data_IF_457003684936
#
_entry.id   IF_457003684936
#
_cell.length_a   1.000
_cell.length_b   1.000
_cell.length_c   1.000
_cell.angle_alpha   90.00
_cell.angle_beta   90.00
_cell.angle_gamma   90.00
#
_symmetry.space_group_name_H-M   'P 1'
#
loop_
_entity.id
_entity.type
_entity.pdbx_description
1 polymer ?
#
# COMPACT_ATOMS: atom_id res chain seq x y z
N UNK A 1 3.17 25.26 10.94
CA UNK A 1 3.97 24.56 10.24
C UNK A 1 4.56 24.41 8.86
N UNK A 2 5.91 24.19 8.88
CA UNK A 2 6.95 24.19 7.13
C UNK A 2 6.51 22.85 6.71
N UNK A 3 5.63 23.38 5.78
CA UNK A 3 5.30 21.84 5.20
C UNK A 3 6.25 21.93 3.65
N UNK A 4 7.08 22.76 3.42
CA UNK A 4 7.86 23.12 2.05
C UNK A 4 9.38 22.13 2.32
N UNK A 5 9.66 21.67 4.24
CA UNK A 5 10.79 21.87 4.60
C UNK A 5 10.95 20.14 4.67
N UNK A 6 11.97 19.56 4.19
CA UNK A 6 12.11 17.97 4.18
C UNK A 6 12.18 18.05 5.72
N UNK A 7 11.66 16.52 6.18
CA UNK A 7 12.52 16.46 7.66
C UNK A 7 13.80 15.99 7.74
N UNK A 8 14.76 16.13 8.64
CA UNK A 8 15.55 15.90 9.01
C UNK A 8 15.79 14.20 8.78
N UNK A 9 17.29 13.45 8.65
CA UNK A 9 17.64 12.35 9.04
C UNK A 9 17.43 12.28 10.20
N UNK A 10 17.84 12.45 10.93
CA UNK A 10 17.74 12.39 12.65
C UNK A 10 16.14 12.20 13.03
N UNK A 11 15.19 13.16 12.43
CA UNK A 11 13.44 12.94 12.71
C UNK A 11 12.91 11.86 12.16
N UNK A 12 13.41 11.60 11.13
CA UNK A 12 12.98 9.82 10.60
C UNK A 12 13.20 8.99 11.24
N UNK A 13 14.73 8.77 11.50
CA UNK A 13 15.16 7.88 12.52
C UNK A 13 14.53 7.69 14.22
N UNK A 14 14.82 8.63 14.56
CA UNK A 14 13.56 8.58 15.48
C UNK A 14 12.33 8.07 15.78
N UNK A 15 11.74 8.42 14.33
CA UNK A 15 10.12 7.79 14.06
C UNK A 15 10.61 6.73 14.24
N UNK A 16 11.21 6.18 12.98
CA UNK A 16 11.62 4.86 12.70
C UNK A 16 11.62 3.78 13.92
N UNK A 17 12.44 4.41 15.07
CA UNK A 17 12.76 3.61 16.09
C UNK A 17 11.38 3.89 17.27
N UNK A 18 10.79 5.02 17.25
CA UNK A 18 9.65 4.68 18.02
C UNK A 18 8.44 4.02 17.34
N UNK A 19 8.28 3.83 16.33
CA UNK A 19 7.69 2.85 15.62
C UNK A 19 7.76 1.39 15.72
N UNK A 20 9.22 1.16 15.64
CA UNK A 20 9.71 0.09 16.60
C UNK A 20 9.40 -0.42 17.61
N UNK A 21 9.44 0.13 18.74
CA UNK A 21 9.17 0.12 20.13
C UNK A 21 7.61 0.08 20.35
N UNK A 22 7.07 0.27 19.64
CA UNK A 22 5.58 -0.17 19.69
C UNK A 22 4.93 -1.21 18.61
N UNK A 23 6.18 -2.38 18.31
CA UNK A 23 5.77 -3.60 17.14
C UNK A 23 5.52 -3.12 15.74
N UNK A 24 5.55 -1.90 15.05
CA UNK A 24 5.33 -1.06 14.27
C UNK A 24 6.62 -1.41 13.31
N UNK A 25 6.66 -2.11 11.91
CA UNK A 25 7.88 -2.36 11.11
C UNK A 25 7.61 -0.98 10.22
N UNK A 26 8.42 -0.04 10.16
CA UNK A 26 8.99 0.88 9.50
C UNK A 26 10.41 1.02 8.98
N UNK A 27 10.20 1.20 7.28
CA UNK A 27 11.52 0.92 6.51
C UNK A 27 11.41 2.22 5.75
N UNK A 28 12.80 2.94 6.21
CA UNK A 28 13.28 4.35 5.20
C UNK A 28 14.00 3.78 3.24
N UNK A 29 13.86 4.77 2.79
CA UNK A 29 14.15 4.22 1.64
C UNK A 29 14.56 5.53 1.07
N UNK A 30 15.53 5.75 0.02
CA UNK A 30 15.71 6.73 -0.52
C UNK A 30 15.31 7.49 -1.79
N UNK A 31 14.37 6.19 -2.32
CA UNK A 31 13.70 6.75 -3.74
C UNK A 31 12.12 6.13 -3.87
N UNK A 32 11.96 6.81 -4.79
CA UNK A 32 10.45 6.30 -5.11
C UNK A 32 11.08 4.77 -6.25
N UNK A 33 11.64 4.42 -6.77
CA UNK A 33 12.06 3.36 -6.74
C UNK A 33 12.26 2.11 -6.27
N UNK A 34 13.43 2.35 -5.13
CA UNK A 34 13.21 1.73 -3.68
C UNK A 34 11.46 0.95 -3.23
N UNK A 35 11.19 2.47 -3.28
CA UNK A 35 10.27 2.32 -2.19
C UNK A 35 9.10 1.05 -2.81
N UNK A 36 9.17 1.41 -4.16
CA UNK A 36 8.11 -0.07 -5.40
C UNK A 36 8.59 -0.94 -5.13
N UNK A 37 9.78 -1.81 -5.12
CA UNK A 37 10.63 -2.62 -4.85
C UNK A 37 10.70 -3.39 -3.41
N UNK A 38 10.58 -2.34 -2.64
CA UNK A 38 10.81 -2.81 -1.13
C UNK A 38 8.98 -3.26 -0.64
N UNK A 39 8.09 -2.61 -1.70
CA UNK A 39 6.49 -3.33 -1.51
C UNK A 39 6.43 -4.19 -1.70
N UNK A 40 6.56 -4.82 -3.37
CA UNK A 40 6.39 -5.65 -3.97
C UNK A 40 7.22 -6.92 -3.08
N UNK A 41 7.99 -7.08 -2.19
CA UNK A 41 8.84 -8.05 -1.92
C UNK A 41 8.50 -8.46 -0.43
N UNK A 42 7.28 -7.42 0.39
CA UNK A 42 6.61 -7.86 1.47
C UNK A 42 5.65 -8.39 1.09
N UNK A 43 4.63 -9.20 0.27
CA UNK A 43 4.00 -9.57 -0.19
C UNK A 43 4.06 -11.02 -1.34
N UNK A 44 3.89 -11.46 -0.76
CA UNK A 44 4.13 -13.64 -1.40
C UNK A 44 3.09 -13.77 -2.63
N UNK A 45 3.37 -14.53 -3.80
CA UNK A 45 2.96 -14.94 -4.31
C UNK A 45 2.00 -15.51 -4.17
N UNK A 46 0.60 -15.57 -4.44
CA UNK A 46 -1.16 -16.15 -4.30
C UNK A 46 -1.68 -15.48 -3.38
N UNK A 47 -0.79 -14.26 -2.01
CA UNK A 47 -1.97 -13.57 -1.70
C UNK A 47 -3.09 -12.79 -2.29
N UNK A 48 -4.08 -12.44 -1.67
CA UNK A 48 -5.02 -11.15 -1.96
C UNK A 48 -4.46 -9.93 -1.56
N UNK A 49 -4.79 -8.66 -2.38
CA UNK A 49 -3.99 -8.03 -2.28
C UNK A 49 -5.44 -6.51 -2.46
N UNK A 50 -5.65 -5.51 -2.00
CA UNK A 50 -6.17 -4.59 -2.09
C UNK A 50 -5.70 -3.47 -1.82
N UNK A 51 -6.20 -2.18 -2.15
CA UNK A 51 -5.18 -1.09 -1.78
C UNK A 51 -6.74 -0.03 -1.54
N UNK A 52 -6.56 0.95 -0.72
CA UNK A 52 -7.57 2.23 -0.74
C UNK A 52 -6.41 3.24 -1.67
N UNK A 53 -7.47 4.57 -1.29
CA UNK A 53 -6.89 5.86 -2.26
C UNK A 53 -5.27 6.11 -1.69
N UNK A 54 -4.39 6.19 -2.53
CA UNK A 54 -3.15 6.82 -1.67
C UNK A 54 -2.49 7.36 -2.87
N UNK A 55 -1.92 8.39 -2.88
CA UNK A 55 -0.99 9.13 -3.77
C UNK A 55 0.53 8.75 -3.66
N UNK A 56 0.71 8.38 -2.54
CA UNK A 56 1.88 7.75 -2.48
C UNK A 56 2.30 6.64 -3.40
N UNK A 57 1.15 6.03 -3.64
CA UNK A 57 0.97 4.61 -3.83
C UNK A 57 0.97 4.62 -5.51
N UNK A 58 0.19 5.79 -5.91
CA UNK A 58 -0.04 6.02 -7.27
C UNK A 58 1.51 6.37 -7.82
N UNK A 59 2.24 7.61 -7.07
CA UNK A 59 3.47 8.27 -7.41
C UNK A 59 4.43 6.80 -7.39
N UNK A 60 4.43 6.05 -6.51
CA UNK A 60 5.68 5.03 -6.60
C UNK A 60 5.69 3.91 -7.87
N UNK A 61 4.51 4.05 -8.34
CA UNK A 61 3.77 3.45 -9.76
C UNK A 61 3.08 2.34 -9.24
N UNK A 62 3.06 2.00 -8.20
CA UNK A 62 2.09 0.66 -7.38
C UNK A 62 0.52 0.08 -8.16
N UNK A 63 -0.01 1.07 -8.07
CA UNK A 63 -1.30 0.95 -8.81
C UNK A 63 -1.06 0.38 -10.09
N UNK A 64 -0.10 1.21 -11.02
CA UNK A 64 -0.26 0.76 -12.27
C UNK A 64 0.41 -0.80 -12.43
N UNK A 65 1.28 -0.74 -11.61
CA UNK A 65 1.96 -2.39 -11.41
C UNK A 65 0.72 -3.23 -11.34
N UNK A 66 0.20 -3.29 -10.06
CA UNK A 66 -1.39 -3.78 -9.70
C UNK A 66 -2.25 -4.24 -10.85
N UNK A 67 -2.66 -3.18 -12.00
CA UNK A 67 -3.25 -3.09 -12.37
C UNK A 67 -2.84 -3.93 -14.05
N UNK A 68 -1.43 -3.67 -14.08
CA UNK A 68 -1.09 -4.55 -15.11
C UNK A 68 -1.06 -6.11 -14.90
N UNK A 69 -1.51 -6.67 -13.69
CA UNK A 69 -1.61 -8.31 -13.60
C UNK A 69 -0.13 -9.15 -13.51
N UNK A 70 0.90 -8.11 -13.61
CA UNK A 70 2.08 -8.80 -13.45
C UNK A 70 2.95 -9.04 -12.58
N UNK A 71 1.98 -9.34 -11.62
CA UNK A 71 2.75 -9.24 -9.71
C UNK A 71 2.44 -10.71 -9.25
N UNK A 72 1.47 -11.54 -9.92
CA UNK A 72 1.32 -13.05 -9.76
C UNK A 72 0.65 -13.43 -7.96
N UNK A 73 -0.24 -11.65 -7.66
CA UNK A 73 -0.97 -11.76 -6.65
C UNK A 73 -3.04 -11.82 -7.01
N UNK A 74 -3.47 -12.11 -5.84
CA UNK A 74 -4.80 -11.87 -6.30
C UNK A 74 -5.30 -10.77 -5.90
N UNK A 75 -5.68 -9.85 -7.62
CA UNK A 75 -5.92 -8.70 -7.20
C UNK A 75 -7.14 -8.59 -6.85
N UNK A 76 -8.53 -7.80 -5.70
CA UNK A 76 -9.70 -7.94 -5.73
C UNK A 76 -10.45 -6.81 -6.59
N UNK A 77 -9.83 -5.70 -6.92
CA UNK A 77 -10.30 -4.46 -7.81
C UNK A 77 -10.35 -5.20 -9.14
N UNK A 78 -9.60 -6.10 -9.41
CA UNK A 78 -10.21 -6.83 -10.72
C UNK A 78 -11.69 -7.93 -10.70
N UNK A 79 -11.39 -8.36 -9.71
CA UNK A 79 -12.61 -9.15 -8.88
C UNK A 79 -13.96 -8.31 -9.01
N UNK A 80 -14.06 -7.25 -8.36
CA UNK A 80 -14.71 -6.51 -7.85
C UNK A 80 -15.53 -5.80 -9.56
N UNK A 81 -14.62 -5.59 -10.28
CA UNK A 81 -15.09 -4.34 -11.62
C UNK A 81 -15.51 -5.83 -12.67
N UNK A 82 -15.20 -7.15 -12.71
CA UNK A 82 -16.01 -7.90 -13.19
C UNK A 82 -16.70 -8.58 -13.03
N UNK A 83 -17.54 -8.42 -11.72
CA UNK A 83 -19.11 -8.48 -11.42
C UNK A 83 -19.92 -7.54 -11.57
N UNK A 84 -20.83 -7.88 -12.42
CA UNK A 84 -21.96 -6.73 -13.01
C UNK A 84 -22.93 -6.84 -12.22
N UNK A 85 -23.19 -7.76 -11.20
CA UNK A 85 -24.36 -7.36 -10.53
C UNK A 85 -24.14 -6.20 -9.27
N UNK A 86 -24.40 -5.02 -8.83
CA UNK A 86 -24.05 -4.43 -8.23
C UNK A 86 -24.64 -4.56 -6.68
N UNK A 87 -25.40 -5.71 -6.36
CA UNK A 87 -25.66 -5.88 -4.82
C UNK A 87 -24.07 -6.70 -4.63
N UNK A 88 -23.81 -7.69 -5.51
CA UNK A 88 -22.83 -8.71 -5.49
C UNK A 88 -21.51 -8.00 -5.46
N UNK A 89 -21.33 -7.08 -6.28
CA UNK A 89 -20.17 -5.83 -6.60
C UNK A 89 -19.92 -5.24 -5.13
N UNK A 90 -20.93 -4.92 -4.18
CA UNK A 90 -20.94 -3.99 -2.87
C UNK A 90 -20.42 -5.02 -2.03
N UNK A 91 -20.73 -6.01 -1.76
CA UNK A 91 -20.45 -7.31 -0.78
C UNK A 91 -19.15 -7.80 -0.71
N UNK A 92 -18.42 -7.79 -2.31
CA UNK A 92 -17.31 -8.08 -2.29
C UNK A 92 -16.25 -7.06 -2.20
N UNK A 93 -16.36 -5.35 -2.36
CA UNK A 93 -15.94 -4.29 -1.86
C UNK A 93 -15.98 -4.30 -0.17
N UNK A 94 -16.87 -4.79 0.47
CA UNK A 94 -16.69 -5.04 1.56
C UNK A 94 -15.80 -6.11 2.06
N UNK A 95 -16.02 -7.15 1.38
CA UNK A 95 -14.89 -8.28 1.52
C UNK A 95 -13.44 -8.01 0.92
N UNK A 96 -13.47 -7.32 0.53
CA UNK A 96 -12.03 -6.91 -0.24
C UNK A 96 -11.04 -5.99 1.00
N UNK A 97 -11.67 -5.23 1.81
CA UNK A 97 -11.02 -5.00 3.24
C UNK A 97 -10.36 -5.89 4.40
N UNK A 98 -10.72 -7.39 3.67
CA UNK A 98 -10.40 -8.83 4.76
C UNK A 98 -9.26 -9.35 3.55
N UNK A 99 -8.40 -8.45 3.09
CA UNK A 99 -7.42 -9.22 1.79
C UNK A 99 -6.32 -9.12 2.90
N UNK A 100 -5.82 -10.43 2.64
CA UNK A 100 -4.26 -10.71 3.21
C UNK A 100 -3.25 -9.50 3.23
N UNK A 101 -3.03 -8.87 2.17
CA UNK A 101 -2.15 -7.33 2.18
C UNK A 101 -3.47 -6.22 1.49
N UNK A 102 -3.53 -5.53 2.47
CA UNK A 102 -4.10 -4.05 2.47
C UNK A 102 -3.12 -2.76 2.23
N UNK A 103 -3.20 -2.03 1.13
CA UNK A 103 -1.82 -1.41 0.70
C UNK A 103 -3.15 0.35 1.18
N UNK A 104 -2.63 0.82 2.20
CA UNK A 104 -3.20 2.48 2.49
C UNK A 104 -1.62 3.78 2.51
N UNK A 105 -2.27 4.50 2.26
CA UNK A 105 -1.98 5.78 2.95
C UNK A 105 -2.18 6.00 4.81
N UNK A 106 -1.45 6.14 5.80
CA UNK A 106 -1.79 6.68 6.95
C UNK A 106 -1.67 7.82 7.09
N UNK A 107 -2.56 8.65 7.54
CA UNK A 107 -2.87 10.60 7.98
C UNK A 107 -1.99 10.01 9.22
N UNK A 108 -0.81 10.97 8.88
CA UNK A 108 0.26 11.30 10.61
C UNK A 108 -0.84 12.52 10.53
N UNK A 109 -1.06 12.08 12.14
CA UNK A 109 -1.65 13.07 13.41
C UNK A 109 -0.41 13.71 14.19
#
# INVERSE_FOLDING_TARGET
MQYDILATKEAVARTTEALAGRGIAAMTVENRAEALEHTKTLIPPGASVMNGSSRTLEEIGFVEHLKSGAHGWKNLHEEILMEKDPAKQTILRKHAVLSDYYLGSVHAV
#
